data_IF_429649393122
#
_entry.id   IF_429649393122
#
_cell.length_a   1.000
_cell.length_b   1.000
_cell.length_c   1.000
_cell.angle_alpha   90.00
_cell.angle_beta   90.00
_cell.angle_gamma   90.00
#
_symmetry.space_group_name_H-M   'P 1'
#
loop_
_entity.id
_entity.type
_entity.pdbx_description
1 polymer ?
#
# COMPACT_ATOMS: atom_id res chain seq x y z
N UNK A 1 -5.96 -8.05 10.29
CA UNK A 1 -4.64 -8.74 9.68
C UNK A 1 -3.80 -7.64 9.51
N UNK A 2 -2.41 -7.33 10.00
CA UNK A 2 -1.74 -6.60 9.42
C UNK A 2 -0.69 -6.45 8.51
N UNK A 3 -0.26 -5.77 8.10
CA UNK A 3 0.87 -6.32 6.77
C UNK A 3 1.77 -7.39 7.23
N UNK A 4 2.01 -8.17 6.34
CA UNK A 4 2.55 -9.13 6.84
C UNK A 4 3.82 -8.91 5.71
N UNK A 5 5.07 -8.17 6.51
CA UNK A 5 6.42 -8.57 5.49
C UNK A 5 6.70 -10.28 6.39
N UNK A 6 6.93 -10.88 5.26
CA UNK A 6 8.06 -11.79 5.09
C UNK A 6 9.15 -12.10 5.07
N UNK A 7 10.22 -12.60 5.68
CA UNK A 7 11.64 -12.63 5.15
C UNK A 7 11.78 -13.53 3.79
N UNK A 8 12.42 -13.29 2.59
CA UNK A 8 12.76 -14.27 1.77
C UNK A 8 13.81 -14.20 1.78
N UNK A 9 14.77 -15.75 1.79
CA UNK A 9 16.16 -15.53 1.43
C UNK A 9 16.91 -14.40 2.41
N UNK A 10 16.34 -13.81 3.82
CA UNK A 10 16.92 -12.95 4.73
C UNK A 10 16.84 -11.44 4.18
N UNK A 11 16.14 -11.65 3.16
CA UNK A 11 15.80 -9.85 2.74
C UNK A 11 14.17 -9.55 2.93
N UNK A 12 13.73 -8.39 3.33
CA UNK A 12 12.75 -7.96 3.46
C UNK A 12 12.06 -7.91 1.90
N UNK A 13 10.32 -8.13 2.36
CA UNK A 13 9.71 -8.21 1.06
C UNK A 13 8.29 -8.02 1.41
N UNK A 14 7.16 -7.56 0.59
CA UNK A 14 6.09 -7.49 0.95
C UNK A 14 4.78 -9.00 -0.02
N UNK A 15 5.09 -9.28 0.64
CA UNK A 15 4.19 -10.94 0.54
C UNK A 15 2.67 -10.57 0.55
N UNK A 16 2.07 -9.48 1.36
CA UNK A 16 0.37 -9.42 1.13
C UNK A 16 0.01 -8.26 2.00
N UNK A 17 -0.85 -7.56 1.58
CA UNK A 17 -1.60 -6.71 2.02
C UNK A 17 -2.76 -6.71 2.82
N UNK A 18 -3.11 -7.01 3.99
CA UNK A 18 -4.33 -7.44 4.59
C UNK A 18 -5.04 -8.71 4.42
N UNK A 19 -3.58 -9.35 4.06
CA UNK A 19 -4.61 -11.25 4.14
C UNK A 19 -4.74 -10.73 2.43
N UNK A 20 -4.56 -10.13 1.69
CA UNK A 20 -4.17 -10.39 0.22
C UNK A 20 -2.88 -10.41 -0.44
N UNK A 21 -2.43 -11.00 -1.20
CA UNK A 21 -1.14 -12.01 -1.74
C UNK A 21 -1.02 -10.72 -2.90
N UNK A 22 0.41 -10.24 -2.98
CA UNK A 22 0.97 -9.68 -4.28
C UNK A 22 0.92 -11.33 -5.38
N UNK A 23 0.50 -11.19 -6.83
CA UNK A 23 -0.10 -12.61 -7.02
C UNK A 23 -1.74 -12.77 -7.39
N UNK A 24 -2.57 -12.52 -6.09
CA UNK A 24 -3.52 -12.80 -6.16
C UNK A 24 -4.90 -12.49 -7.13
N UNK A 25 -5.54 -13.28 -7.39
CA UNK A 25 -6.50 -12.85 -8.37
C UNK A 25 -7.89 -11.95 -7.57
N UNK A 26 -8.49 -11.00 -8.33
CA UNK A 26 -9.36 -10.45 -8.59
C UNK A 26 -10.68 -11.14 -7.97
N UNK A 27 -11.07 -12.14 -8.51
CA UNK A 27 -12.32 -12.89 -8.29
C UNK A 27 -11.99 -13.73 -6.75
N UNK A 28 -10.66 -14.02 -6.35
CA UNK A 28 -10.00 -14.75 -4.78
C UNK A 28 -10.02 -13.19 -3.82
N UNK A 29 -10.23 -12.06 -4.35
CA UNK A 29 -9.84 -10.54 -3.23
C UNK A 29 -11.50 -10.31 -3.48
N UNK A 30 -12.37 -10.50 -4.03
CA UNK A 30 -13.69 -10.21 -4.36
C UNK A 30 -14.30 -11.38 -3.49
N UNK A 31 -13.92 -12.31 -3.21
CA UNK A 31 -14.64 -13.77 -2.31
C UNK A 31 -14.10 -13.66 -0.96
N UNK A 32 -12.80 -13.02 -0.12
CA UNK A 32 -12.15 -12.33 0.72
C UNK A 32 -13.15 -11.49 1.63
N UNK A 33 -13.35 -10.48 0.66
CA UNK A 33 -14.23 -9.11 1.00
C UNK A 33 -15.51 -8.55 -0.08
N UNK A 34 -16.46 -9.70 0.34
CA UNK A 34 -17.82 -9.62 -0.67
C UNK A 34 -18.41 -7.99 -0.46
N UNK A 35 -18.13 -7.27 0.44
CA UNK A 35 -18.63 -5.92 0.96
C UNK A 35 -17.83 -5.37 0.10
N UNK A 36 -16.65 -5.06 -0.82
CA UNK A 36 -15.74 -4.28 -1.46
C UNK A 36 -16.17 -4.22 -2.97
N UNK A 37 -16.02 -2.95 -3.88
CA UNK A 37 -16.30 -2.65 -4.83
C UNK A 37 -15.59 -2.72 -5.79
N UNK A 38 -15.64 -3.55 -6.92
CA UNK A 38 -15.37 -3.37 -8.69
C UNK A 38 -14.77 -1.85 -8.83
N UNK A 39 -13.66 -1.17 -9.25
CA UNK A 39 -13.26 0.00 -9.46
C UNK A 39 -12.43 -0.17 -10.88
N UNK A 40 -12.01 1.22 -11.11
CA UNK A 40 -11.45 1.03 -12.78
C UNK A 40 -10.21 1.99 -12.11
N UNK A 41 -8.52 1.86 -12.18
CA UNK A 41 -7.67 2.40 -12.09
C UNK A 41 -7.92 3.94 -13.01
N UNK A 42 -6.97 4.68 -12.34
CA UNK A 42 -6.52 5.77 -13.59
C UNK A 42 -6.40 5.23 -15.23
N UNK A 43 -4.99 4.44 -15.26
CA UNK A 43 -4.84 3.88 -16.37
C UNK A 43 -5.88 2.99 -16.83
N UNK A 44 -7.15 2.09 -16.87
CA UNK A 44 -7.78 1.29 -16.73
C UNK A 44 -7.69 -0.12 -16.47
N UNK A 45 -6.71 -0.46 -15.72
CA UNK A 45 -6.58 -1.81 -14.61
C UNK A 45 -7.43 -1.77 -13.88
N UNK A 46 -7.80 -3.44 -14.08
CA UNK A 46 -8.89 -3.83 -12.91
C UNK A 46 -8.80 -3.20 -11.91
N UNK A 47 -9.51 -2.82 -11.00
CA UNK A 47 -9.22 -2.29 -9.32
C UNK A 47 -10.29 -2.70 -8.35
N UNK A 48 -10.22 -3.32 -7.33
CA UNK A 48 -10.84 -3.44 -6.30
C UNK A 48 -11.02 -2.80 -4.72
N UNK A 49 -11.94 -2.05 -4.30
CA UNK A 49 -11.83 -1.20 -3.04
C UNK A 49 -12.64 -1.66 -2.07
N UNK A 50 -11.92 -1.14 -0.38
CA UNK A 50 -12.43 -1.96 0.46
C UNK A 50 -12.60 -0.88 0.98
N UNK A 51 -13.66 -0.45 1.60
CA UNK A 51 -13.39 0.85 2.93
C UNK A 51 -13.77 0.75 4.93
N UNK A 52 -13.01 1.43 5.52
CA UNK A 52 -13.30 1.24 6.52
C UNK A 52 -12.56 -0.32 7.55
N UNK A 53 -11.69 -0.30 7.08
CA UNK A 53 -10.76 -1.45 7.58
C UNK A 53 -10.23 -1.23 8.36
N UNK A 54 -9.51 -2.21 9.11
CA UNK A 54 -8.84 -1.86 10.83
C UNK A 54 -7.64 -2.97 10.64
N UNK A 55 -6.68 -2.76 10.78
CA UNK A 55 -5.80 -4.13 11.22
C UNK A 55 -4.38 -3.38 12.45
N UNK A 56 -4.81 -4.42 13.52
CA UNK A 56 -4.04 -3.65 14.90
C UNK A 56 -4.19 -2.13 15.26
N UNK A 57 -3.51 -1.50 15.36
CA UNK A 57 -3.56 0.21 15.96
C UNK A 57 -3.97 0.65 14.76
N UNK A 58 -4.01 0.09 13.20
CA UNK A 58 -3.91 1.24 12.14
C UNK A 58 -5.58 1.18 11.11
N UNK A 59 -6.07 1.98 11.15
CA UNK A 59 -7.15 2.43 10.42
C UNK A 59 -6.72 2.72 8.86
N UNK A 60 -7.58 2.09 8.11
CA UNK A 60 -7.66 2.62 7.11
C UNK A 60 -9.11 3.07 6.61
N UNK A 61 -9.17 4.32 5.63
CA UNK A 61 -10.66 4.81 5.63
C UNK A 61 -10.63 3.91 3.80
N UNK A 62 -9.51 3.74 3.36
CA UNK A 62 -10.05 2.93 2.14
C UNK A 62 -8.93 2.19 2.00
N UNK A 63 -8.67 0.95 0.97
CA UNK A 63 -7.82 0.47 0.73
C UNK A 63 -8.03 0.00 -0.80
N UNK A 64 -7.33 0.64 -2.03
CA UNK A 64 -7.49 -0.20 -3.58
C UNK A 64 -6.62 -1.21 -3.96
N UNK A 65 -6.37 -2.25 -4.02
CA UNK A 65 -6.04 -2.64 -5.12
C UNK A 65 -5.99 -3.08 -6.69
N UNK A 66 -5.27 -2.99 -7.25
CA UNK A 66 -4.94 -2.95 -8.47
C UNK A 66 -4.54 -4.07 -8.95
N UNK A 67 -4.33 -4.58 -10.44
CA UNK A 67 -4.37 -5.87 -10.47
C UNK A 67 -3.75 -6.08 -12.51
N UNK A 68 -2.37 -6.37 -12.32
CA UNK A 68 -1.68 -5.80 -13.66
C UNK A 68 -1.88 -7.47 -14.20
N UNK A 69 -2.12 -6.88 -15.64
CA UNK A 69 -2.78 -8.14 -16.76
C UNK A 69 -1.76 -9.17 -16.69
N UNK A 70 -1.79 -10.63 -16.27
CA UNK A 70 -1.68 -12.02 -16.32
C UNK A 70 -1.02 -12.07 -14.94
N UNK A 71 -0.83 -11.03 -14.15
CA UNK A 71 0.19 -10.82 -12.84
C UNK A 71 -0.41 -10.81 -11.65
N UNK A 72 -1.84 -10.72 -11.44
CA UNK A 72 -3.02 -10.06 -9.98
C UNK A 72 -2.69 -9.06 -9.60
N UNK A 73 -3.08 -9.47 -8.12
CA UNK A 73 -2.67 -8.02 -7.30
C UNK A 73 -1.16 -7.46 -7.51
N UNK A 74 -0.90 -6.12 -8.19
CA UNK A 74 0.22 -5.97 -7.68
C UNK A 74 0.85 -4.49 -7.41
N UNK A 75 -0.95 -3.60 -7.26
CA UNK A 75 -0.87 -2.44 -6.22
C UNK A 75 -1.71 -2.33 -5.49
N UNK A 76 -1.50 -2.00 -4.36
CA UNK A 76 -2.00 -1.42 -2.55
C UNK A 76 -1.79 -0.05 -2.83
N UNK A 77 -3.26 0.74 -2.86
CA UNK A 77 -3.56 2.34 -2.50
C UNK A 77 -4.36 2.52 -1.39
N UNK A 78 -3.23 2.87 -0.02
CA UNK A 78 -4.15 2.89 0.89
C UNK A 78 -4.56 4.44 1.66
N UNK A 79 -5.84 4.71 1.93
CA UNK A 79 -5.70 5.78 2.85
C UNK A 79 -5.79 5.71 4.08
N UNK A 80 -5.02 5.71 5.36
CA UNK A 80 -5.28 5.86 6.59
C UNK A 80 -5.92 7.26 6.91
N UNK A 81 -6.54 6.53 8.11
CA UNK A 81 -6.50 7.87 8.86
C UNK A 81 -5.95 8.08 9.75
N UNK A 82 -6.09 9.51 10.39
CA UNK A 82 -5.01 10.65 11.06
C UNK A 82 -4.44 10.33 12.24
N UNK A 83 -5.15 9.42 12.59
CA UNK A 83 -4.73 8.92 13.98
C UNK A 83 -3.66 7.12 14.15
N UNK A 84 -3.67 7.15 12.67
CA UNK A 84 -2.73 5.62 12.53
C UNK A 84 -1.79 6.03 11.98
N UNK A 85 -1.13 7.31 11.27
CA UNK A 85 0.11 7.80 10.98
C UNK A 85 1.38 7.10 11.33
N UNK A 86 1.92 7.60 13.12
CA UNK A 86 2.87 6.90 13.79
C UNK A 86 2.88 5.23 13.69
N UNK A 87 1.85 4.92 14.42
CA UNK A 87 1.71 3.22 14.35
C UNK A 87 2.02 3.03 12.83
N UNK A 88 1.51 3.14 11.38
CA UNK A 88 1.72 2.70 10.35
C UNK A 88 3.23 3.03 10.38
N UNK A 89 4.03 3.66 10.24
CA UNK A 89 5.05 3.82 9.83
C UNK A 89 6.18 3.45 11.13
N UNK A 90 5.64 2.89 12.30
CA UNK A 90 6.92 2.24 12.61
C UNK A 90 6.71 0.93 12.78
N UNK A 91 5.11 0.48 12.15
CA UNK A 91 5.28 -1.13 11.45
C UNK A 91 5.74 -1.23 10.49
N UNK A 92 6.02 0.24 9.49
CA UNK A 92 6.75 -0.55 8.34
C UNK A 92 8.39 -0.37 8.73
N UNK A 93 8.77 0.67 9.70
CA UNK A 93 10.29 0.13 9.99
C UNK A 93 10.38 -0.82 10.50
N UNK A 94 9.43 -1.43 11.24
CA UNK A 94 10.22 -2.89 11.92
C UNK A 94 10.07 -4.08 10.74
N UNK A 95 9.24 -3.75 10.01
CA UNK A 95 8.88 -4.45 9.32
C UNK A 95 10.17 -4.36 8.16
N UNK A 96 10.12 -3.50 7.43
CA UNK A 96 10.73 -3.35 6.45
C UNK A 96 12.41 -2.67 6.52
N UNK A 97 12.92 -2.47 7.52
CA UNK A 97 13.91 -1.71 8.57
C UNK A 97 13.90 -0.25 7.97
N UNK A 98 14.56 0.75 7.72
CA UNK A 98 14.97 1.76 7.84
C UNK A 98 14.53 2.07 6.00
N UNK A 99 14.18 3.30 5.56
CA UNK A 99 13.23 3.42 4.53
C UNK A 99 14.95 4.35 3.58
N UNK A 100 15.01 3.96 2.64
CA UNK A 100 16.05 4.36 1.36
C UNK A 100 15.87 5.73 1.37
N UNK A 101 14.76 6.62 1.67
CA UNK A 101 14.69 7.77 1.03
C UNK A 101 13.84 8.19 2.66
N UNK A 102 13.73 9.45 3.56
CA UNK A 102 12.62 9.97 4.37
C UNK A 102 13.25 11.10 4.15
N UNK A 103 11.79 11.86 4.73
CA UNK A 103 11.98 13.27 4.97
C UNK A 103 10.99 13.75 5.79
N UNK A 104 11.18 14.78 6.86
CA UNK A 104 10.33 15.31 7.85
C UNK A 104 10.48 16.57 7.86
N UNK A 105 9.27 17.44 7.69
CA UNK A 105 8.91 18.64 7.74
C UNK A 105 8.57 19.06 8.94
N UNK A 106 9.36 19.46 9.96
CA UNK A 106 8.84 20.34 11.31
C UNK A 106 8.19 22.01 11.38
N UNK A 107 6.83 21.68 11.92
CA UNK A 107 6.22 23.08 11.61
C UNK A 107 5.26 23.38 10.66
N UNK A 108 4.54 22.22 10.39
CA UNK A 108 3.01 22.46 10.39
C UNK A 108 2.07 21.64 11.24
N UNK A 109 1.15 22.06 11.25
CA UNK A 109 0.06 21.49 12.03
C UNK A 109 -0.09 19.91 12.09
N UNK A 110 0.79 19.20 11.57
CA UNK A 110 1.56 18.11 12.11
C UNK A 110 2.78 17.58 11.17
N UNK A 111 3.41 16.79 12.21
CA UNK A 111 4.74 16.62 11.53
C UNK A 111 5.01 15.87 10.42
N UNK A 112 5.18 16.55 9.26
CA UNK A 112 4.57 15.26 8.26
C UNK A 112 5.72 14.70 7.79
N UNK A 113 5.75 13.37 7.45
CA UNK A 113 6.87 12.81 7.14
C UNK A 113 6.74 11.87 5.85
N UNK A 114 7.70 11.92 4.66
CA UNK A 114 7.36 10.97 3.80
C UNK A 114 8.74 9.75 3.70
N UNK A 115 8.29 8.55 4.07
CA UNK A 115 9.30 7.61 3.71
C UNK A 115 9.00 6.72 2.38
N UNK A 116 10.30 6.37 1.78
CA UNK A 116 9.97 4.74 0.56
C UNK A 116 11.16 4.50 1.00
N UNK A 117 11.19 2.82 0.61
CA UNK A 117 11.48 2.18 0.55
C UNK A 117 11.23 1.40 -1.14
N UNK A 118 12.59 0.98 -1.06
CA UNK A 118 13.14 0.37 -2.47
C UNK A 118 13.33 -1.29 -2.11
N UNK A 119 12.71 -2.16 -2.22
CA UNK A 119 12.86 -3.57 -1.82
C UNK A 119 14.06 -4.54 -3.30
N UNK A 120 14.11 -5.63 -2.54
CA UNK A 120 15.45 -6.16 -3.45
C UNK A 120 14.76 -6.76 -4.75
N UNK A 121 13.61 -7.52 -4.76
CA UNK A 121 12.76 -7.87 -5.33
C UNK A 121 12.26 -7.04 -6.61
N UNK A 122 12.39 -5.81 -6.32
CA UNK A 122 12.00 -4.38 -6.99
C UNK A 122 10.48 -3.68 -7.10
N UNK A 123 10.11 -4.25 -5.56
CA UNK A 123 9.17 -3.70 -4.70
C UNK A 123 9.20 -2.30 -3.91
N UNK A 124 8.02 -1.19 -4.24
CA UNK A 124 8.48 0.24 -3.89
C UNK A 124 7.32 0.18 -2.88
N UNK A 125 7.68 1.01 -1.47
CA UNK A 125 6.94 0.81 -0.66
C UNK A 125 6.60 2.63 -0.38
N UNK A 126 5.79 3.49 -0.60
CA UNK A 126 5.96 4.92 -0.23
C UNK A 126 4.61 5.14 0.84
N UNK A 127 5.46 5.91 1.79
CA UNK A 127 4.50 6.17 3.38
C UNK A 127 4.37 8.04 2.94
N UNK A 128 3.37 8.30 3.36
CA UNK A 128 3.08 10.11 3.33
C UNK A 128 2.03 10.45 4.64
N UNK A 129 2.50 10.94 5.31
CA UNK A 129 1.67 11.11 7.12
C UNK A 129 0.51 12.38 6.01
N UNK A 130 1.37 13.40 5.34
CA UNK A 130 0.51 14.63 5.05
C UNK A 130 -0.77 14.49 4.37
N UNK A 131 -0.50 13.34 3.54
CA UNK A 131 -1.68 12.91 2.53
C UNK A 131 -2.26 11.88 3.07
N UNK A 132 -2.41 11.31 4.31
CA UNK A 132 -2.44 9.83 4.90
C UNK A 132 -2.48 8.47 4.09
N UNK A 133 -1.39 8.44 3.02
CA UNK A 133 -1.50 7.46 2.06
C UNK A 133 -0.38 6.46 2.55
N UNK A 134 -0.47 5.45 1.93
CA UNK A 134 0.70 4.07 1.62
C UNK A 134 0.21 3.69 0.10
N UNK A 135 1.16 3.70 -0.51
CA UNK A 135 1.32 2.97 -1.70
C UNK A 135 2.46 1.86 -1.63
N UNK A 136 1.97 0.68 -1.98
CA UNK A 136 3.01 -0.32 -2.37
C UNK A 136 2.77 -1.14 -4.05
N UNK A 137 4.01 -1.20 -4.43
CA UNK A 137 4.20 -1.93 -5.55
C UNK A 137 4.73 -2.85 -5.78
N UNK A 138 4.34 -4.14 -5.75
CA UNK A 138 4.91 -5.27 -6.04
C UNK A 138 6.27 -5.64 -7.10
N UNK A 139 6.41 -6.32 -7.21
CA UNK A 139 7.55 -6.60 -8.01
C UNK A 139 7.27 -7.06 -9.57
N UNK A 140 6.71 -7.04 -9.77
CA UNK A 140 5.65 -7.32 -11.12
C UNK A 140 4.64 -6.07 -11.93
N UNK A 141 4.73 -5.03 -10.49
CA UNK A 141 4.11 -4.25 -11.18
C UNK A 141 4.25 -2.79 -11.95
N UNK A 142 5.17 -2.62 -12.59
CA UNK A 142 6.01 -1.91 -13.05
C UNK A 142 4.83 -1.08 -14.24
N UNK A 143 4.21 -1.91 -14.82
CA UNK A 143 3.00 -0.80 -15.45
C UNK A 143 1.88 0.08 -14.89
N UNK A 144 1.67 -0.62 -13.54
CA UNK A 144 0.80 0.44 -12.61
C UNK A 144 1.76 1.71 -11.56
N UNK A 145 3.05 1.48 -12.16
CA UNK A 145 3.84 2.66 -11.41
C UNK A 145 3.29 4.12 -11.59
N UNK A 146 2.81 4.41 -12.67
CA UNK A 146 2.04 5.36 -13.25
C UNK A 146 0.39 5.80 -12.58
N UNK A 147 -0.06 4.53 -12.06
CA UNK A 147 -1.13 4.56 -11.38
C UNK A 147 -1.18 5.38 -9.93
N UNK A 148 0.35 4.93 -9.45
CA UNK A 148 0.34 5.93 -8.32
C UNK A 148 0.27 7.25 -7.94
N UNK A 149 1.29 7.89 -9.45
CA UNK A 149 1.19 9.54 -9.60
C UNK A 149 -0.01 9.97 -9.94
N UNK A 150 -0.96 8.78 -10.79
CA UNK A 150 -2.10 9.84 -10.96
C UNK A 150 -3.63 9.82 -9.46
N UNK A 151 -3.36 8.86 -9.03
CA UNK A 151 -4.01 8.91 -7.78
C UNK A 151 -3.54 9.97 -6.64
N UNK A 152 -2.06 10.06 -7.12
CA UNK A 152 -1.50 11.18 -5.99
C UNK A 152 -2.33 12.63 -6.15
N UNK A 153 -2.91 12.79 -8.09
CA UNK A 153 -3.13 14.06 -8.20
C UNK A 153 -4.48 14.02 -8.44
N UNK A 154 -5.20 12.73 -8.28
CA UNK A 154 -6.86 12.84 -8.40
C UNK A 154 -7.84 13.32 -7.05
N UNK A 155 -6.96 13.94 -6.21
CA UNK A 155 -7.56 14.50 -4.79
C UNK A 155 -6.98 15.64 -4.53
#
# INVERSE_FOLDING_TARGET
MPLLPSTRAGHPHVSSFLGVSFGESLDDVHEKYPTGREETSPYGAPAYRIDEVSAGNVRYNSVVYEFADGAGMQLVYARFAPGSADYLLKELKGALGEPVSMRSALGKAHDSVEATWLLPEGELVKYDSELDRLAILGPRGEGLREDIRLRDKLI
#
